data_IF_951465443550
#
_entry.id   IF_951465443550
#
_cell.length_a   1.000
_cell.length_b   1.000
_cell.length_c   1.000
_cell.angle_alpha   90.00
_cell.angle_beta   90.00
_cell.angle_gamma   90.00
#
_symmetry.space_group_name_H-M   'P 1'
#
loop_
_entity.id
_entity.type
_entity.pdbx_description
1 polymer ?
#
# COMPACT_ATOMS: atom_id res chain seq x y z
N UNK A 1 -4.93 15.89 -5.52
CA UNK A 1 -4.12 14.75 -5.42
C UNK A 1 -5.06 13.43 -5.48
N UNK A 2 -6.15 13.41 -4.57
CA UNK A 2 -6.65 11.62 -4.83
C UNK A 2 -7.43 11.45 -6.62
N UNK A 3 -7.83 12.53 -6.98
CA UNK A 3 -7.99 12.87 -8.32
C UNK A 3 -7.29 12.20 -9.28
N UNK A 4 -6.21 11.77 -8.67
CA UNK A 4 -5.09 11.63 -10.28
C UNK A 4 -5.26 9.96 -9.38
N UNK A 5 -5.31 9.58 -9.05
CA UNK A 5 -5.36 8.03 -8.64
C UNK A 5 -6.76 7.50 -9.17
N UNK A 6 -6.33 6.25 -10.05
CA UNK A 6 -7.21 5.37 -10.29
C UNK A 6 -6.97 3.67 -9.97
N UNK A 7 -8.24 3.56 -10.04
CA UNK A 7 -8.49 1.84 -9.49
C UNK A 7 -7.75 1.19 -10.53
N UNK A 8 -6.99 0.24 -9.77
CA UNK A 8 -5.82 -0.52 -10.16
C UNK A 8 -4.51 0.23 -10.11
N UNK A 9 -4.47 1.54 -9.63
CA UNK A 9 -2.87 1.98 -9.41
C UNK A 9 -1.76 1.39 -8.89
N UNK A 10 -0.19 1.10 -8.42
CA UNK A 10 -0.02 0.52 -8.14
C UNK A 10 0.83 1.74 -6.97
N UNK A 11 0.63 0.49 -5.29
CA UNK A 11 0.89 1.46 -4.47
C UNK A 11 2.38 0.83 -3.70
N UNK A 12 2.74 1.99 -3.63
CA UNK A 12 4.66 1.77 -3.08
C UNK A 12 4.80 2.52 -1.88
N UNK A 13 5.87 1.61 -0.89
CA UNK A 13 5.97 2.49 0.53
C UNK A 13 7.32 3.30 -0.12
N UNK A 14 7.68 4.58 0.84
CA UNK A 14 8.46 5.83 0.57
C UNK A 14 10.04 5.05 0.33
N UNK A 15 10.25 4.02 0.77
CA UNK A 15 10.99 3.49 1.13
C UNK A 15 11.17 2.12 0.16
N UNK A 16 10.53 1.84 -0.54
CA UNK A 16 10.40 0.29 -1.01
C UNK A 16 10.53 0.99 -2.57
N UNK A 17 11.06 -0.43 -3.56
CA UNK A 17 11.23 -0.50 -4.90
C UNK A 17 10.36 -1.29 -5.07
N UNK A 18 9.66 -2.01 -4.58
CA UNK A 18 8.27 -2.73 -5.14
C UNK A 18 7.04 -2.11 -4.58
N UNK A 19 6.21 -2.86 -5.51
CA UNK A 19 4.87 -2.48 -5.26
C UNK A 19 4.24 -3.43 -3.90
N UNK A 20 3.71 -2.62 -2.83
CA UNK A 20 3.20 -3.31 -1.90
C UNK A 20 1.59 -3.94 -2.06
N UNK A 21 0.71 -3.37 -2.73
CA UNK A 21 -0.39 -3.29 -3.08
C UNK A 21 -0.92 -2.88 -4.46
N UNK A 22 -2.33 -2.91 -4.86
CA UNK A 22 -3.08 -2.05 -5.71
C UNK A 22 -3.98 -1.09 -5.09
N UNK A 23 -4.52 -0.52 -5.79
CA UNK A 23 -5.65 0.64 -4.79
C UNK A 23 -7.10 0.09 -6.09
N UNK A 24 -8.19 -0.43 -5.00
CA UNK A 24 -9.16 -1.06 -4.97
C UNK A 24 -10.24 0.09 -5.82
N UNK A 25 -10.13 0.93 -4.61
CA UNK A 25 -11.21 2.53 -4.22
C UNK A 25 -10.75 3.66 -4.06
N UNK A 26 -11.22 4.52 -4.51
CA UNK A 26 -10.87 6.15 -4.35
C UNK A 26 -11.97 6.85 -3.59
N UNK A 27 -11.66 7.28 -2.60
CA UNK A 27 -13.27 8.22 -2.34
C UNK A 27 -12.71 9.61 -1.73
N UNK A 28 -12.89 10.43 -1.10
CA UNK A 28 -12.63 11.75 -0.47
C UNK A 28 -11.63 11.71 0.36
N UNK A 29 -11.58 10.91 1.57
CA UNK A 29 -10.96 10.43 2.52
C UNK A 29 -10.07 9.98 2.51
N UNK A 30 -9.78 8.33 1.23
CA UNK A 30 -8.31 8.33 0.87
C UNK A 30 -8.92 7.16 0.23
N UNK A 31 -7.84 6.39 0.12
CA UNK A 31 -8.25 5.04 -0.92
C UNK A 31 -8.02 3.68 0.30
N UNK A 32 -8.79 2.85 -0.77
CA UNK A 32 -8.63 1.42 -0.29
C UNK A 32 -7.85 0.66 -1.50
N UNK A 33 -6.90 -0.03 -0.32
CA UNK A 33 -5.50 -0.60 -1.39
C UNK A 33 -5.82 -2.08 -1.19
N UNK A 34 -5.64 -2.63 -1.76
CA UNK A 34 -5.40 -4.03 -1.72
C UNK A 34 -4.13 -4.98 -1.73
N UNK A 35 -4.01 -5.39 -0.86
CA UNK A 35 -2.55 -6.39 -0.68
C UNK A 35 -3.09 -7.93 -0.92
N UNK A 36 -2.27 -8.15 -1.96
CA UNK A 36 -2.16 -9.50 -1.74
C UNK A 36 -1.94 -10.53 -0.86
N UNK A 37 -2.81 -11.54 -0.47
CA UNK A 37 -3.07 -12.35 0.36
C UNK A 37 -3.42 -12.26 2.24
N UNK A 38 -3.62 -10.32 2.32
CA UNK A 38 -3.93 -9.93 3.13
C UNK A 38 -4.82 -9.41 3.15
N UNK A 39 -5.57 -8.57 2.25
CA UNK A 39 -7.16 -8.10 1.84
C UNK A 39 -6.80 -6.96 1.56
N UNK A 40 -7.80 -5.88 2.01
CA UNK A 40 -8.59 -4.51 1.76
C UNK A 40 -8.16 -3.50 3.13
N UNK A 41 -7.25 -2.69 2.79
CA UNK A 41 -6.86 -1.70 3.47
C UNK A 41 -7.54 -0.06 3.76
N UNK A 42 -7.75 0.70 4.23
CA UNK A 42 -8.71 2.04 4.20
C UNK A 42 -6.95 2.73 4.13
N UNK A 43 -6.62 3.30 3.65
CA UNK A 43 -5.60 4.87 3.74
C UNK A 43 -6.34 5.97 3.95
N UNK A 44 -5.63 6.38 4.53
CA UNK A 44 -6.57 7.62 4.96
C UNK A 44 -5.33 8.74 3.70
N UNK A 45 -6.08 9.65 3.40
CA UNK A 45 -5.44 11.06 1.99
C UNK A 45 -3.75 11.34 2.87
N UNK A 46 -4.29 11.59 4.34
CA UNK A 46 -3.06 12.00 4.70
C UNK A 46 -1.54 11.25 5.09
N UNK A 47 -1.65 10.49 4.32
CA UNK A 47 -0.63 8.99 4.36
C UNK A 47 -0.02 9.04 2.93
N UNK A 48 -0.94 9.72 2.06
CA UNK A 48 -0.68 9.67 0.55
C UNK A 48 0.77 10.70 0.13
N UNK A 49 2.10 10.26 0.13
CA UNK A 49 2.86 11.38 0.13
C UNK A 49 2.80 11.95 -1.50
N UNK A 50 2.83 11.04 -2.60
CA UNK A 50 3.14 11.38 -3.88
C UNK A 50 2.32 10.17 -5.28
N UNK A 51 1.40 10.90 -5.19
CA UNK A 51 1.02 9.96 -7.17
C UNK A 51 1.40 10.92 -8.18
N UNK A 52 2.42 9.96 -9.07
CA UNK A 52 2.86 9.62 -10.08
C UNK A 52 2.96 8.83 -11.35
N UNK A 53 2.67 8.73 -12.33
CA UNK A 53 2.13 7.89 -13.48
C UNK A 53 1.61 6.58 -12.95
N UNK A 54 0.43 7.14 -12.25
CA UNK A 54 -0.09 5.48 -11.42
C UNK A 54 0.65 5.13 -10.43
N UNK A 55 1.11 5.45 -9.72
CA UNK A 55 2.12 4.68 -8.86
C UNK A 55 1.64 5.52 -7.49
N UNK A 56 1.15 5.36 -6.18
CA UNK A 56 1.26 6.02 -5.01
C UNK A 56 1.99 5.76 -4.11
N UNK A 57 2.51 6.53 -3.75
CA UNK A 57 3.59 6.35 -3.04
C UNK A 57 2.93 6.93 -1.26
N UNK A 58 3.25 6.17 -0.40
CA UNK A 58 2.92 6.50 0.98
C UNK A 58 4.24 6.65 1.97
N UNK A 59 3.76 7.10 3.08
CA UNK A 59 4.21 7.80 3.96
C UNK A 59 4.62 6.29 5.00
N UNK A 60 5.59 5.72 4.95
CA UNK A 60 5.65 4.63 5.93
C UNK A 60 5.46 4.56 7.26
N UNK A 61 6.12 6.36 7.39
CA UNK A 61 5.69 6.60 9.48
C UNK A 61 4.57 6.52 10.17
N UNK A 62 3.59 7.16 8.40
CA UNK A 62 2.13 7.16 9.19
C UNK A 62 0.97 6.42 8.95
N UNK A 63 1.70 5.24 7.77
CA UNK A 63 0.54 4.36 7.60
C UNK A 63 0.50 3.70 8.92
N UNK A 64 -0.93 3.10 8.92
CA UNK A 64 -1.38 2.02 10.17
C UNK A 64 -0.32 1.19 10.08
N UNK A 65 -0.50 0.40 11.61
CA UNK A 65 0.71 -0.62 11.65
C UNK A 65 0.03 -2.07 10.81
N UNK A 66 -1.81 -1.90 10.94
CA UNK A 66 -2.12 -3.26 10.47
C UNK A 66 -1.20 -3.48 9.11
N UNK A 67 -1.70 -2.53 8.48
CA UNK A 67 -1.08 -2.59 6.91
C UNK A 67 0.29 -2.81 7.21
N UNK A 68 1.11 -2.14 7.54
CA UNK A 68 2.71 -2.48 7.89
C UNK A 68 3.30 -3.92 7.69
N UNK A 69 2.28 -4.39 8.69
CA UNK A 69 2.30 -5.68 9.51
C UNK A 69 1.65 -6.50 8.15
N UNK A 70 0.77 -6.55 7.66
CA UNK A 70 -0.03 -7.09 6.34
C UNK A 70 1.44 -7.37 5.37
N UNK A 71 1.54 -6.13 4.91
CA UNK A 71 3.05 -6.45 4.05
C UNK A 71 4.15 -7.47 4.39
N UNK A 72 4.46 -7.09 5.59
CA UNK A 72 5.87 -7.46 6.25
C UNK A 72 5.52 -9.00 5.81
N UNK A 73 4.56 -9.31 6.54
CA UNK A 73 3.77 -10.91 6.69
C UNK A 73 4.00 -11.57 5.16
N UNK A 74 3.20 -10.52 4.43
CA UNK A 74 3.72 -11.39 2.59
C UNK A 74 4.93 -11.58 2.43
N UNK A 75 5.90 -10.42 2.66
CA UNK A 75 7.39 -11.06 2.65
C UNK A 75 7.72 -12.30 3.16
N UNK A 76 7.82 -12.13 4.47
CA UNK A 76 8.14 -12.89 5.31
C UNK A 76 7.66 -14.24 4.86
N UNK A 77 6.75 -14.75 4.74
CA UNK A 77 5.82 -16.02 4.19
C UNK A 77 6.73 -16.70 2.73
N UNK A 78 7.47 -15.43 2.17
CA UNK A 78 8.32 -16.00 0.87
C UNK A 78 9.80 -16.10 1.41
N UNK A 79 10.09 -15.63 2.53
CA UNK A 79 11.12 -15.99 2.75
C UNK A 79 11.79 -17.47 3.46
N UNK A 80 12.25 -18.59 2.47
CA UNK A 80 12.95 -19.74 3.23
C UNK A 80 13.63 -19.96 4.51
N UNK A 81 14.02 -18.37 4.97
CA UNK A 81 15.02 -18.70 6.41
C UNK A 81 14.09 -18.71 7.30
N UNK A 82 12.84 -18.47 7.23
CA UNK A 82 12.07 -18.20 8.23
C UNK A 82 11.49 -19.65 8.47
N UNK A 83 11.58 -20.33 7.84
CA UNK A 83 10.89 -21.87 7.32
C UNK A 83 12.22 -22.66 8.04
N UNK A 84 13.25 -22.57 8.23
CA UNK A 84 14.14 -23.32 8.68
C UNK A 84 14.40 -23.06 9.97
#
# INVERSE_FOLDING_TARGET
MLEKIEDGAMVFLVNGAEGVGAVRRVSRSGIVVYVEGAGEFSIPANVILRVHDQKVMLDVRTVGKDFLNAVKHVGDMEDPALVG
#
